data_IF_691509846102
#
_entry.id   IF_691509846102
#
_cell.length_a   1.000
_cell.length_b   1.000
_cell.length_c   1.000
_cell.angle_alpha   90.00
_cell.angle_beta   90.00
_cell.angle_gamma   90.00
#
_symmetry.space_group_name_H-M   'P 1'
#
loop_
_entity.id
_entity.type
_entity.pdbx_description
1 polymer ?
#
# COMPACT_ATOMS: atom_id res chain seq x y z
N UNK A 1 -18.22 9.48 -34.16
CA UNK A 1 -18.70 10.08 -33.47
C UNK A 1 -18.95 11.39 -33.92
N UNK A 2 -19.94 12.19 -34.03
CA UNK A 2 -20.14 13.69 -34.18
C UNK A 2 -21.17 14.49 -33.14
N UNK A 3 -20.27 14.92 -32.20
CA UNK A 3 -20.84 15.64 -31.56
C UNK A 3 -22.09 16.96 -32.15
N UNK A 4 -23.38 16.99 -31.42
CA UNK A 4 -23.84 18.09 -31.57
C UNK A 4 -23.24 19.30 -31.04
N UNK A 5 -23.45 20.59 -31.75
CA UNK A 5 -23.49 21.83 -31.17
C UNK A 5 -23.34 22.38 -29.70
N UNK A 6 -24.17 21.50 -28.99
CA UNK A 6 -24.38 21.92 -27.49
C UNK A 6 -23.73 21.52 -26.64
N UNK A 7 -23.35 20.48 -27.29
CA UNK A 7 -22.47 19.10 -26.68
C UNK A 7 -21.22 19.61 -26.36
N UNK A 8 -20.70 19.86 -28.39
CA UNK A 8 -19.83 20.39 -28.27
C UNK A 8 -18.86 22.02 -27.44
N UNK A 9 -20.35 22.43 -27.13
CA UNK A 9 -20.20 24.05 -26.66
C UNK A 9 -19.84 23.54 -24.87
N UNK A 10 -20.69 22.71 -24.02
CA UNK A 10 -20.17 22.19 -23.12
C UNK A 10 -19.25 21.70 -22.67
N UNK A 11 -18.80 20.94 -23.75
CA UNK A 11 -17.48 20.16 -23.57
C UNK A 11 -16.27 21.07 -23.59
N UNK A 12 -16.29 22.17 -24.37
CA UNK A 12 -15.15 22.99 -24.48
C UNK A 12 -15.40 23.93 -23.07
N UNK A 13 -16.29 24.11 -22.28
CA UNK A 13 -16.56 25.53 -21.52
C UNK A 13 -15.33 24.67 -20.74
N UNK A 14 -15.14 26.23 -19.43
CA UNK A 14 -14.12 26.10 -18.54
C UNK A 14 -14.89 24.94 -17.33
N UNK A 15 -16.05 24.64 -17.15
CA UNK A 15 -16.57 23.74 -16.07
C UNK A 15 -16.86 22.44 -17.02
N UNK A 16 -17.00 21.81 -17.86
CA UNK A 16 -17.10 20.71 -18.41
C UNK A 16 -15.87 19.81 -18.95
N UNK A 17 -15.94 19.10 -18.41
CA UNK A 17 -14.83 18.37 -18.47
C UNK A 17 -15.04 16.41 -18.76
N UNK A 18 -16.42 16.04 -19.28
CA UNK A 18 -16.52 14.74 -19.50
C UNK A 18 -17.80 14.93 -20.91
N UNK A 19 -17.77 13.82 -21.55
CA UNK A 19 -19.13 13.55 -22.01
C UNK A 19 -19.23 12.14 -21.98
N UNK A 20 -20.61 11.93 -22.03
CA UNK A 20 -20.73 10.26 -22.11
C UNK A 20 -22.05 10.07 -23.06
N UNK A 21 -21.53 9.45 -23.89
CA UNK A 21 -22.34 9.34 -25.10
C UNK A 21 -22.62 7.58 -25.22
N UNK A 22 -24.13 7.00 -25.16
CA UNK A 22 -24.60 5.47 -25.93
C UNK A 22 -24.77 5.75 -27.00
N UNK A 23 -24.52 4.43 -27.62
CA UNK A 23 -24.65 4.39 -28.88
C UNK A 23 -25.84 2.95 -29.13
N UNK A 24 -26.93 3.15 -30.07
CA UNK A 24 -28.11 2.14 -30.13
C UNK A 24 -27.68 0.84 -30.71
N UNK A 25 -26.48 1.33 -31.96
CA UNK A 25 -26.22 -0.22 -32.70
C UNK A 25 -25.06 -0.76 -33.21
N UNK A 26 -24.12 -0.60 -32.23
CA UNK A 26 -22.48 -0.90 -32.67
C UNK A 26 -21.70 -0.50 -31.52
N UNK A 27 -20.75 -1.58 -31.29
CA UNK A 27 -19.28 -1.56 -30.93
C UNK A 27 -18.63 -0.22 -31.13
N UNK A 28 -18.63 0.66 -29.82
CA UNK A 28 -18.71 0.82 -28.59
C UNK A 28 -20.06 0.69 -28.14
N UNK A 29 -20.69 0.48 -27.10
CA UNK A 29 -21.85 0.68 -26.93
C UNK A 29 -21.60 1.96 -25.87
N UNK A 30 -20.77 2.53 -25.58
CA UNK A 30 -20.78 3.63 -24.62
C UNK A 30 -19.36 4.52 -24.93
N UNK A 31 -18.70 5.68 -25.66
CA UNK A 31 -17.74 6.72 -25.35
C UNK A 31 -18.14 7.03 -24.18
N UNK A 32 -16.64 7.52 -23.84
CA UNK A 32 -16.04 7.98 -22.49
C UNK A 32 -15.45 9.65 -23.44
N UNK A 33 -15.61 10.50 -23.23
CA UNK A 33 -14.69 11.81 -23.39
C UNK A 33 -14.02 12.25 -22.19
N UNK A 34 -12.99 12.29 -21.61
CA UNK A 34 -12.31 13.04 -20.75
C UNK A 34 -11.70 13.93 -21.81
N UNK A 35 -11.60 15.50 -20.97
CA UNK A 35 -11.24 16.93 -21.41
C UNK A 35 -9.68 16.29 -20.21
N UNK A 36 -8.55 16.93 -20.74
CA UNK A 36 -7.20 16.69 -19.88
C UNK A 36 -7.26 18.32 -19.58
N UNK A 37 -7.38 18.95 -18.80
CA UNK A 37 -6.53 20.18 -18.32
C UNK A 37 -4.86 20.17 -18.06
N UNK A 38 -3.87 21.22 -18.76
CA UNK A 38 -2.51 21.29 -18.19
C UNK A 38 -2.52 22.71 -17.68
N UNK A 39 -3.46 22.58 -16.60
CA UNK A 39 -2.83 24.01 -15.76
C UNK A 39 -2.10 24.09 -14.47
N UNK A 40 -2.25 24.79 -13.65
CA UNK A 40 -1.90 24.29 -12.58
C UNK A 40 -2.07 23.32 -11.28
N UNK A 41 -2.99 22.90 -11.44
CA UNK A 41 -3.88 21.74 -10.85
C UNK A 41 -3.12 20.70 -11.24
N UNK A 42 -2.78 20.81 -12.19
CA UNK A 42 -2.16 19.32 -13.17
C UNK A 42 -1.00 18.66 -12.35
N UNK A 43 -1.17 16.91 -12.17
CA UNK A 43 0.04 16.69 -11.44
C UNK A 43 0.32 15.11 -11.91
N UNK A 44 1.18 14.70 -11.94
CA UNK A 44 1.25 13.23 -12.29
C UNK A 44 1.07 12.04 -11.58
N UNK A 45 -0.43 12.58 -10.64
CA UNK A 45 -1.23 11.51 -9.90
C UNK A 45 -2.46 11.92 -10.64
N UNK A 46 -2.79 12.65 -11.73
CA UNK A 46 -3.96 13.12 -12.20
C UNK A 46 -4.39 11.89 -13.09
N UNK A 47 -3.81 10.65 -14.20
CA UNK A 47 -5.02 10.05 -14.70
C UNK A 47 -4.51 8.88 -13.53
N UNK A 48 -3.38 8.66 -12.48
CA UNK A 48 -3.99 7.28 -10.93
C UNK A 48 -5.22 7.63 -10.77
N UNK A 49 -5.70 8.88 -10.27
CA UNK A 49 -6.70 9.09 -9.47
C UNK A 49 -7.94 9.25 -10.33
N UNK A 50 -7.89 9.50 -11.63
CA UNK A 50 -8.59 9.55 -12.51
C UNK A 50 -9.26 8.09 -12.78
N UNK A 51 -8.29 7.25 -13.27
CA UNK A 51 -8.74 5.65 -13.36
C UNK A 51 -9.40 4.84 -12.32
N UNK A 52 -8.47 5.72 -10.77
CA UNK A 52 -8.93 5.04 -9.92
C UNK A 52 -10.49 5.23 -9.38
N UNK A 53 -10.73 6.62 -9.78
CA UNK A 53 -12.12 7.14 -8.92
C UNK A 53 -13.43 6.45 -10.39
N UNK A 54 -12.65 6.15 -11.74
CA UNK A 54 -13.76 5.78 -12.83
C UNK A 54 -13.90 4.23 -12.38
N UNK A 55 -13.03 3.43 -12.17
CA UNK A 55 -13.21 1.95 -12.65
C UNK A 55 -14.44 1.39 -11.50
N UNK A 56 -14.13 1.96 -10.21
CA UNK A 56 -15.69 1.30 -9.50
C UNK A 56 -16.74 1.83 -9.79
N UNK A 57 -17.16 3.23 -11.24
CA UNK A 57 -18.05 3.29 -11.53
C UNK A 57 -18.71 2.40 -12.75
N UNK A 58 -17.36 1.87 -13.42
CA UNK A 58 -17.80 1.00 -14.26
C UNK A 58 -18.17 -0.12 -14.13
N UNK A 59 -17.55 -0.90 -12.71
CA UNK A 59 -17.85 -1.68 -12.32
C UNK A 59 -19.44 -2.37 -12.16
N UNK A 60 -20.34 -1.32 -11.13
CA UNK A 60 -21.60 -0.90 -11.30
C UNK A 60 -22.02 -0.85 -12.18
N UNK A 61 -21.66 -1.04 -14.03
CA UNK A 61 -22.15 -0.85 -15.16
C UNK A 61 -22.29 -2.10 -15.70
N UNK A 62 -23.13 -2.85 -16.78
CA UNK A 62 -23.11 -4.39 -17.51
C UNK A 62 -21.79 -4.16 -18.45
N UNK A 63 -20.64 -3.45 -18.24
CA UNK A 63 -19.27 -3.18 -19.08
C UNK A 63 -18.97 -4.88 -18.84
N UNK A 64 -18.71 -5.07 -20.23
CA UNK A 64 -17.07 -5.77 -20.15
C UNK A 64 -16.16 -5.22 -20.85
N UNK A 65 -15.84 -4.83 -21.36
CA UNK A 65 -14.63 -4.01 -22.01
C UNK A 65 -14.53 -2.64 -22.01
N UNK A 66 -13.43 -2.16 -21.94
CA UNK A 66 -12.79 -0.67 -21.78
C UNK A 66 -11.89 -0.60 -22.82
N UNK A 67 -12.10 0.12 -23.78
CA UNK A 67 -11.09 1.08 -25.35
C UNK A 67 -10.50 1.61 -24.88
N UNK A 68 -9.00 2.19 -24.01
CA UNK A 68 -8.42 3.32 -23.61
C UNK A 68 -7.71 3.79 -24.75
N UNK A 69 -7.52 4.49 -24.98
CA UNK A 69 -6.08 5.67 -26.11
C UNK A 69 -5.56 6.14 -25.43
N UNK A 70 -4.63 5.82 -24.94
CA UNK A 70 -4.05 6.68 -24.49
C UNK A 70 -2.92 7.75 -25.09
N UNK A 71 -2.83 8.93 -24.15
CA UNK A 71 -2.91 9.81 -25.41
C UNK A 71 -1.14 10.14 -25.39
N UNK A 72 -0.37 10.95 -25.83
CA UNK A 72 0.96 10.79 -26.59
C UNK A 72 1.99 11.49 -25.72
N UNK A 73 2.52 10.81 -24.91
CA UNK A 73 3.90 11.21 -23.53
C UNK A 73 4.69 12.51 -24.05
N UNK A 74 4.68 12.94 -25.88
CA UNK A 74 5.12 14.27 -26.01
C UNK A 74 4.30 15.05 -25.50
N UNK A 75 2.90 15.36 -25.16
CA UNK A 75 2.28 16.41 -24.91
C UNK A 75 2.36 16.42 -22.87
N UNK A 76 3.30 15.33 -22.43
CA UNK A 76 3.26 15.70 -20.79
C UNK A 76 4.74 15.27 -20.78
N UNK A 77 5.76 15.47 -21.46
CA UNK A 77 7.07 15.92 -21.03
C UNK A 77 7.23 16.21 -19.91
N UNK A 78 7.04 17.44 -20.07
CA UNK A 78 7.27 17.99 -19.04
C UNK A 78 6.90 17.89 -17.23
N UNK A 79 5.75 16.89 -17.31
CA UNK A 79 5.16 17.00 -16.36
C UNK A 79 5.86 15.44 -15.72
N UNK A 80 6.33 14.42 -16.79
CA UNK A 80 6.69 12.70 -16.08
C UNK A 80 8.18 12.78 -16.02
N UNK A 81 8.78 12.31 -15.68
CA UNK A 81 10.04 12.05 -15.64
C UNK A 81 10.58 10.85 -16.69
N UNK A 82 9.65 9.67 -16.81
CA UNK A 82 9.85 8.88 -18.13
C UNK A 82 8.21 8.81 -18.81
N UNK A 83 8.23 8.17 -20.38
CA UNK A 83 7.09 7.41 -20.69
C UNK A 83 6.73 6.12 -20.04
N UNK A 84 7.63 5.36 -19.39
CA UNK A 84 7.53 4.37 -18.18
C UNK A 84 6.39 5.03 -17.52
N UNK A 85 6.73 5.35 -16.32
CA UNK A 85 6.04 6.59 -15.55
C UNK A 85 5.17 7.05 -15.88
N UNK A 86 4.61 7.71 -16.82
CA UNK A 86 3.39 8.30 -17.52
C UNK A 86 2.59 6.89 -17.80
N UNK A 87 2.94 6.07 -18.81
CA UNK A 87 2.05 4.64 -18.41
C UNK A 87 1.86 4.25 -17.22
N UNK A 88 2.90 3.43 -16.61
CA UNK A 88 2.56 3.32 -15.15
C UNK A 88 1.21 3.70 -14.31
N UNK A 89 1.45 5.25 -13.93
CA UNK A 89 0.37 6.06 -13.55
C UNK A 89 -1.37 5.69 -14.50
N UNK A 90 -1.30 5.49 -15.41
CA UNK A 90 -2.43 5.21 -15.90
C UNK A 90 -2.68 3.42 -15.85
N UNK A 91 -2.17 2.60 -15.72
CA UNK A 91 -2.01 1.60 -15.29
C UNK A 91 -2.75 1.15 -14.04
N UNK A 92 -1.87 1.79 -13.13
CA UNK A 92 -1.82 1.96 -11.33
C UNK A 92 -2.81 2.19 -11.35
N UNK A 93 -3.55 3.83 -11.85
CA UNK A 93 -4.94 4.21 -11.55
C UNK A 93 -6.01 3.05 -11.74
N UNK A 94 -6.27 2.00 -12.94
CA UNK A 94 -7.05 1.47 -13.21
C UNK A 94 -7.15 0.18 -12.47
N UNK A 95 -5.63 -0.31 -11.85
CA UNK A 95 -5.90 -1.27 -10.55
C UNK A 95 -6.47 -0.89 -9.42
N UNK A 96 -5.52 0.42 -8.64
CA UNK A 96 -6.14 0.46 -7.46
C UNK A 96 -7.67 0.57 -7.95
N UNK A 97 -8.02 1.53 -8.46
CA UNK A 97 -9.81 1.43 -8.27
C UNK A 97 -10.77 -0.15 -8.45
N UNK A 98 -9.93 -0.93 -8.59
CA UNK A 98 -10.41 -2.09 -8.54
C UNK A 98 -9.61 -3.12 -7.68
N UNK A 99 -8.99 -2.29 -6.39
CA UNK A 99 -9.07 -2.79 -4.94
C UNK A 99 -10.51 -3.06 -4.60
N UNK A 100 -10.46 -4.38 -3.95
CA UNK A 100 -11.87 -4.20 -2.69
C UNK A 100 -11.00 -5.36 -1.33
N UNK A 101 -11.69 -4.56 -0.38
CA UNK A 101 -11.49 -5.72 1.15
C UNK A 101 -13.11 -6.12 1.64
N UNK A 102 -13.29 -6.86 1.29
CA UNK A 102 -14.63 -7.28 1.57
C UNK A 102 -14.33 -8.75 2.29
N UNK A 103 -13.54 -9.14 3.06
CA UNK A 103 -13.39 -10.00 3.51
C UNK A 103 -14.38 -10.78 5.06
N UNK A 104 -15.19 -9.44 5.76
CA UNK A 104 -15.34 -9.27 7.10
C UNK A 104 -17.02 -8.70 6.67
N UNK A 105 -17.39 -8.83 5.11
CA UNK A 105 -19.19 -8.40 4.72
C UNK A 105 -19.68 -9.97 4.43
N UNK A 106 -20.97 -10.17 4.97
CA UNK A 106 -21.46 -10.97 4.83
C UNK A 106 -21.90 -10.94 3.28
N UNK A 107 -22.52 -10.35 2.74
CA UNK A 107 -22.85 -10.26 1.36
C UNK A 107 -21.42 -8.98 0.15
N UNK A 108 -21.32 -10.26 -0.12
CA UNK A 108 -19.78 -10.17 -1.33
C UNK A 108 -20.81 -9.56 -2.21
N UNK A 109 -19.81 -8.62 -2.87
CA UNK A 109 -20.30 -8.15 -4.25
C UNK A 109 -19.37 -9.10 -5.39
N UNK A 110 -20.60 -9.52 -5.99
CA UNK A 110 -20.02 -10.69 -7.25
C UNK A 110 -18.98 -9.83 -8.07
N UNK A 111 -17.77 -10.48 -8.55
CA UNK A 111 -16.47 -10.01 -8.93
C UNK A 111 -17.06 -9.49 -10.53
N UNK A 112 -16.89 -8.60 -10.48
CA UNK A 112 -17.17 -8.10 -12.15
C UNK A 112 -16.03 -8.44 -12.92
N UNK A 113 -16.38 -8.87 -14.13
CA UNK A 113 -14.86 -9.08 -15.27
C UNK A 113 -14.78 -8.26 -15.89
N UNK A 114 -14.11 -6.81 -15.70
CA UNK A 114 -13.78 -5.90 -16.93
C UNK A 114 -13.00 -5.89 -17.70
N UNK A 115 -12.56 -6.15 -18.83
CA UNK A 115 -11.05 -5.97 -19.62
C UNK A 115 -11.07 -4.37 -20.15
N UNK A 116 -9.53 -4.38 -19.62
CA UNK A 116 -9.29 -3.00 -20.38
C UNK A 116 -8.35 -3.63 -21.07
N UNK A 117 -8.37 -2.60 -22.45
CA UNK A 117 -7.25 -2.54 -23.25
C UNK A 117 -6.73 -1.59 -23.88
N UNK A 118 -5.58 -1.05 -23.67
CA UNK A 118 -4.82 0.16 -24.03
C UNK A 118 -4.18 0.03 -24.95
N UNK A 119 -4.67 1.47 -25.81
CA UNK A 119 -4.26 1.68 -27.22
C UNK A 119 -3.05 2.61 -27.18
N UNK A 120 -2.04 2.14 -27.19
CA UNK A 120 -0.70 2.91 -27.76
C UNK A 120 0.54 2.77 -28.55
N UNK A 121 0.83 3.65 -29.06
CA UNK A 121 2.00 3.41 -30.23
C UNK A 121 3.04 2.33 -29.73
N UNK A 122 3.71 2.35 -29.04
CA UNK A 122 4.70 1.34 -28.23
C UNK A 122 4.28 0.45 -27.31
N UNK A 123 3.88 -1.04 -28.64
CA UNK A 123 3.29 -2.00 -27.73
C UNK A 123 4.15 -2.96 -26.85
N UNK A 124 5.17 -2.77 -27.54
CA UNK A 124 6.78 -3.69 -26.55
C UNK A 124 6.95 -2.96 -25.38
N UNK A 125 6.99 -1.74 -25.29
CA UNK A 125 6.74 -0.38 -23.54
C UNK A 125 5.80 -1.04 -23.06
N UNK A 126 4.42 -0.62 -23.22
CA UNK A 126 3.40 -0.61 -22.87
C UNK A 126 3.11 -2.29 -22.28
N UNK A 127 3.78 -3.09 -22.48
CA UNK A 127 3.25 -4.85 -21.99
C UNK A 127 4.34 -4.84 -21.26
N UNK A 128 5.65 -4.20 -21.24
CA UNK A 128 6.39 -4.31 -19.99
C UNK A 128 6.31 -3.49 -18.89
N UNK A 129 5.46 -2.31 -19.08
CA UNK A 129 5.29 -1.29 -18.03
C UNK A 129 4.37 -2.11 -17.11
N UNK A 130 3.08 -2.71 -18.21
CA UNK A 130 1.92 -3.39 -17.80
C UNK A 130 2.28 -4.72 -16.62
N UNK A 131 3.05 -5.56 -17.06
CA UNK A 131 3.52 -6.48 -16.48
C UNK A 131 4.73 -6.07 -15.16
N UNK A 132 4.94 -5.15 -15.02
CA UNK A 132 5.70 -4.35 -14.01
C UNK A 132 4.85 -3.84 -12.88
N UNK A 133 3.94 -2.89 -13.22
CA UNK A 133 3.04 -2.19 -12.38
C UNK A 133 2.64 -3.39 -11.84
N UNK A 134 2.08 -4.46 -12.74
CA UNK A 134 0.86 -5.58 -12.36
C UNK A 134 2.06 -5.75 -10.66
N UNK A 135 3.22 -6.47 -10.82
CA UNK A 135 4.13 -6.84 -9.36
C UNK A 135 3.80 -5.73 -8.60
N UNK A 136 4.04 -4.41 -8.94
CA UNK A 136 3.67 -3.13 -7.81
C UNK A 136 2.92 -3.13 -7.17
N UNK A 137 1.70 -3.04 -7.66
CA UNK A 137 0.49 -3.31 -7.20
C UNK A 137 -0.40 -4.30 -6.62
N UNK A 138 0.04 -5.84 -6.81
CA UNK A 138 -0.22 -6.55 -6.15
C UNK A 138 0.69 -6.68 -4.42
N UNK A 139 1.90 -5.74 -4.48
CA UNK A 139 2.58 -5.79 -3.74
C UNK A 139 1.61 -4.44 -2.68
N UNK A 140 1.22 -3.70 -3.13
CA UNK A 140 0.24 -2.53 -2.29
C UNK A 140 -0.77 -3.26 -1.98
N UNK A 141 -1.65 -4.21 -2.76
CA UNK A 141 -3.11 -4.82 -2.26
C UNK A 141 -2.18 -6.21 -0.90
N UNK A 142 -0.78 -6.40 -1.07
CA UNK A 142 -0.53 -7.31 -0.13
C UNK A 142 -0.56 -6.36 1.24
N UNK A 143 0.17 -4.80 1.08
CA UNK A 143 0.30 -3.70 2.33
C UNK A 143 -0.97 -3.77 2.74
N UNK A 144 -1.95 -3.45 1.64
CA UNK A 144 -3.16 -2.68 2.47
C UNK A 144 -4.22 -3.92 2.64
N UNK A 145 -3.96 -4.85 2.59
CA UNK A 145 -4.40 -6.13 3.18
C UNK A 145 -4.16 -6.36 4.42
N UNK A 146 -3.05 -5.87 4.91
CA UNK A 146 -2.40 -6.06 5.86
C UNK A 146 -3.19 -5.13 7.03
N UNK A 147 -3.21 -3.79 6.13
CA UNK A 147 -3.30 -2.33 6.96
C UNK A 147 -4.97 -2.60 7.37
N UNK A 148 -5.30 -3.01 6.34
CA UNK A 148 -7.21 -3.37 6.59
C UNK A 148 -7.42 -4.01 7.72
N UNK A 149 -6.50 -5.37 7.76
CA UNK A 149 -7.12 -6.32 8.94
C UNK A 149 -7.20 -5.74 10.27
N UNK A 150 -8.38 -6.41 11.23
CA UNK A 150 -8.65 -5.83 12.26
C UNK A 150 -7.79 -6.21 13.21
N UNK A 151 -7.67 -5.68 14.22
CA UNK A 151 -6.17 -5.88 14.87
C UNK A 151 -6.63 -7.14 15.41
N UNK A 152 -7.94 -7.73 16.41
CA UNK A 152 -8.14 -8.63 16.52
C UNK A 152 -7.88 -10.26 15.61
N UNK A 153 -7.82 -9.43 14.94
CA UNK A 153 -7.10 -10.74 13.61
C UNK A 153 -5.64 -10.55 13.75
N UNK A 154 -5.06 -9.67 13.32
CA UNK A 154 -3.66 -9.08 12.57
C UNK A 154 -3.23 -9.15 13.87
N UNK A 155 -2.67 -10.09 15.03
CA UNK A 155 -1.65 -9.38 16.10
C UNK A 155 -0.38 -9.54 15.47
N UNK A 156 1.11 -9.51 16.13
CA UNK A 156 1.85 -9.33 15.85
C UNK A 156 2.60 -10.55 15.34
N UNK A 157 2.76 -11.74 16.37
CA UNK A 157 2.67 -13.33 15.35
C UNK A 157 1.85 -13.28 14.03
N UNK A 158 0.70 -12.83 14.05
CA UNK A 158 0.11 -13.35 12.46
C UNK A 158 0.50 -12.62 11.71
N UNK A 159 0.99 -11.12 12.02
CA UNK A 159 1.27 -10.53 10.79
C UNK A 159 2.53 -11.00 10.53
N UNK A 160 3.46 -11.42 11.47
CA UNK A 160 4.76 -12.24 11.16
C UNK A 160 4.86 -13.44 10.44
N UNK A 161 3.43 -14.23 10.63
CA UNK A 161 3.00 -15.47 10.14
C UNK A 161 2.52 -15.33 8.54
N UNK A 162 2.35 -14.31 8.16
CA UNK A 162 1.46 -14.08 6.85
C UNK A 162 2.68 -13.19 5.81
N UNK A 163 3.46 -12.81 6.83
CA UNK A 163 4.77 -12.12 6.02
C UNK A 163 5.92 -13.07 5.62
N UNK A 164 6.31 -13.98 6.12
CA UNK A 164 6.64 -15.09 6.41
C UNK A 164 6.33 -16.08 5.04
N UNK A 165 4.78 -16.21 5.29
CA UNK A 165 4.05 -17.16 4.02
C UNK A 165 4.43 -16.20 2.72
N UNK A 166 4.31 -15.39 2.53
CA UNK A 166 3.47 -14.80 1.16
C UNK A 166 4.99 -14.32 0.80
N UNK A 167 6.50 -13.87 1.39
CA UNK A 167 7.95 -13.62 0.98
C UNK A 167 8.77 -14.63 1.22
N UNK A 168 8.43 -15.90 1.72
CA UNK A 168 9.32 -17.26 1.12
C UNK A 168 8.69 -17.76 -0.18
N UNK A 169 7.17 -17.86 -0.57
CA UNK A 169 7.27 -18.24 -1.84
C UNK A 169 7.93 -17.34 -3.36
N UNK A 170 7.86 -16.26 -3.06
CA UNK A 170 9.15 -15.64 -4.23
C UNK A 170 10.35 -16.01 -3.52
N UNK A 171 11.19 -16.58 -2.19
CA UNK A 171 12.47 -16.91 -2.84
C UNK A 171 12.96 -15.67 -1.73
N UNK A 172 12.47 -15.08 -1.04
CA UNK A 172 12.94 -13.82 0.11
C UNK A 172 12.96 -15.11 2.00
N UNK A 173 14.55 -14.83 2.06
CA UNK A 173 14.30 -15.09 3.39
C UNK A 173 13.70 -14.10 4.76
N UNK A 174 12.89 -14.99 5.45
CA UNK A 174 12.22 -14.56 6.65
C UNK A 174 12.35 -15.01 7.91
N UNK A 175 13.19 -13.94 9.29
CA UNK A 175 13.96 -14.79 10.14
C UNK A 175 12.43 -13.83 11.14
N UNK A 176 12.20 -14.53 11.95
CA UNK A 176 10.92 -13.96 12.94
C UNK A 176 12.04 -14.23 14.26
N UNK A 177 11.71 -13.00 15.18
CA UNK A 177 12.48 -13.38 16.68
C UNK A 177 11.18 -13.04 17.50
N UNK A 178 10.60 -14.51 18.05
CA UNK A 178 9.61 -14.58 18.94
C UNK A 178 10.30 -14.01 20.13
N UNK A 179 9.30 -13.67 21.35
CA UNK A 179 9.17 -13.40 22.77
C UNK A 179 10.79 -13.60 23.46
N UNK A 180 10.98 -15.28 22.99
CA UNK A 180 12.30 -15.80 23.51
C UNK A 180 13.63 -15.07 23.39
N UNK A 181 13.61 -15.14 21.71
CA UNK A 181 14.58 -14.34 21.17
C UNK A 181 14.88 -12.51 21.41
N UNK A 182 13.36 -12.18 21.49
CA UNK A 182 13.86 -10.87 21.72
C UNK A 182 15.01 -10.63 23.23
N UNK A 183 13.77 -12.05 24.55
CA UNK A 183 14.75 -11.56 26.04
C UNK A 183 16.32 -12.14 25.83
N UNK A 184 16.67 -13.06 25.38
CA UNK A 184 17.74 -13.22 24.83
C UNK A 184 18.48 -12.07 24.24
N UNK A 185 18.40 -11.47 22.95
CA UNK A 185 18.70 -10.59 22.52
C UNK A 185 19.08 -9.15 23.47
N UNK A 186 18.65 -9.31 24.61
CA UNK A 186 17.69 -8.01 25.61
C UNK A 186 17.34 -6.94 24.99
N UNK A 187 16.45 -7.17 23.49
CA UNK A 187 15.78 -6.12 23.09
C UNK A 187 14.58 -5.31 23.95
N UNK A 188 14.82 -4.73 24.95
CA UNK A 188 14.13 -4.46 26.05
C UNK A 188 13.15 -3.32 25.43
N UNK A 189 13.28 -2.71 24.46
CA UNK A 189 12.25 -1.85 24.21
C UNK A 189 11.07 -1.66 23.80
N UNK A 190 11.43 -2.89 22.53
CA UNK A 190 10.02 -3.55 21.95
C UNK A 190 8.85 -4.63 23.00
N UNK A 191 10.20 -5.19 24.31
CA UNK A 191 9.32 -6.23 24.92
C UNK A 191 8.70 -5.06 26.31
N UNK A 192 9.24 -4.05 26.55
CA UNK A 192 8.70 -3.02 27.46
C UNK A 192 7.18 -2.82 27.11
N UNK A 193 7.22 -2.40 25.79
CA UNK A 193 5.58 -1.68 24.65
C UNK A 193 4.90 -2.91 24.66
N UNK A 194 5.50 -3.99 24.26
CA UNK A 194 4.28 -5.33 24.17
C UNK A 194 4.33 -6.33 25.71
N UNK A 195 4.42 -5.82 26.47
CA UNK A 195 4.04 -6.80 27.85
C UNK A 195 3.00 -6.90 28.44
N UNK A 196 2.33 -5.72 28.52
CA UNK A 196 0.76 -5.83 29.02
C UNK A 196 -0.01 -6.62 27.92
N UNK A 197 0.30 -6.81 26.54
CA UNK A 197 -0.75 -7.33 25.45
C UNK A 197 -0.87 -8.80 25.80
N UNK A 198 -1.95 -10.15 25.89
CA UNK A 198 -1.56 -11.15 25.28
C UNK A 198 -1.34 -11.98 24.25
N UNK A 199 -0.85 -10.55 23.32
CA UNK A 199 -0.54 -11.36 22.14
C UNK A 199 1.11 -10.85 22.16
N UNK A 200 1.94 -12.05 21.69
CA UNK A 200 3.39 -11.36 22.65
C UNK A 200 4.14 -10.71 21.49
N UNK A 201 4.86 -9.63 21.67
CA UNK A 201 5.78 -8.85 20.74
C UNK A 201 6.59 -9.87 19.82
N UNK A 202 7.07 -9.39 18.77
CA UNK A 202 7.77 -10.28 17.65
C UNK A 202 8.46 -9.40 16.53
N UNK A 203 9.84 -9.57 16.36
CA UNK A 203 10.22 -8.98 15.62
C UNK A 203 10.71 -9.53 14.22
N UNK A 204 10.20 -8.78 12.93
CA UNK A 204 10.33 -10.06 11.41
C UNK A 204 11.70 -9.20 10.67
N UNK A 205 12.64 -9.60 10.35
CA UNK A 205 13.66 -9.46 9.17
C UNK A 205 13.22 -10.31 7.85
N UNK A 206 13.30 -9.50 7.22
CA UNK A 206 13.12 -9.44 5.50
C UNK A 206 14.36 -9.48 4.89
N UNK A 207 14.99 -10.66 4.46
CA UNK A 207 16.22 -10.24 3.43
C UNK A 207 16.22 -10.59 2.33
N UNK A 208 16.11 -9.67 1.46
CA UNK A 208 15.68 -9.71 -0.25
C UNK A 208 17.29 -9.72 -0.55
N UNK A 209 18.21 -10.65 -1.37
CA UNK A 209 19.71 -10.76 -1.63
C UNK A 209 19.19 -11.08 -3.35
N UNK A 210 19.92 -10.10 -4.24
CA UNK A 210 19.48 -10.34 -5.50
C UNK A 210 20.24 -11.27 -6.15
N UNK A 211 20.10 -11.50 -7.44
CA UNK A 211 20.48 -13.29 -7.93
C UNK A 211 21.83 -12.37 -8.52
N UNK A 212 21.91 -10.94 -8.89
CA UNK A 212 22.94 -10.10 -9.57
C UNK A 212 24.12 -9.70 -8.64
N UNK A 213 24.80 -9.49 -9.04
CA UNK A 213 26.35 -8.58 -8.02
C UNK A 213 25.07 -7.08 -7.88
N UNK A 214 25.19 -6.81 -6.52
CA UNK A 214 24.00 -5.91 -5.61
C UNK A 214 25.16 -4.70 -5.97
N UNK A 215 24.03 -3.20 -6.32
CA UNK A 215 25.28 -2.23 -6.33
C UNK A 215 25.08 -1.29 -5.02
N UNK A 216 23.71 -1.56 -3.91
CA UNK A 216 23.76 -1.03 -2.61
C UNK A 216 23.43 -1.97 -1.52
N UNK A 217 24.02 -1.81 -0.63
CA UNK A 217 22.57 -2.71 0.41
C UNK A 217 22.17 -1.41 1.59
N UNK A 218 21.09 -1.74 1.22
CA UNK A 218 19.76 -1.00 2.44
C UNK A 218 19.02 -1.31 3.37
N UNK A 219 18.87 -1.06 4.49
CA UNK A 219 17.90 -1.30 5.16
C UNK A 219 16.76 -0.52 5.91
N UNK A 220 15.93 -1.19 5.37
CA UNK A 220 14.14 -0.51 5.89
C UNK A 220 13.43 -0.58 7.29
N UNK A 221 13.48 0.29 8.03
CA UNK A 221 12.80 -0.06 9.43
C UNK A 221 11.01 0.67 9.23
N UNK A 222 10.54 -0.26 9.84
CA UNK A 222 8.98 -0.31 9.24
C UNK A 222 8.49 -0.33 11.24
N UNK A 223 7.06 0.58 11.55
CA UNK A 223 6.82 0.94 12.60
C UNK A 223 5.68 -0.54 12.92
N UNK A 224 5.93 -1.66 13.88
CA UNK A 224 4.58 -2.99 13.59
C UNK A 224 3.94 -2.25 14.12
N UNK A 225 2.89 -1.50 15.18
CA UNK A 225 2.18 -1.89 16.54
C UNK A 225 0.89 -2.28 15.32
N UNK A 226 0.43 -3.79 15.96
CA UNK A 226 -0.94 -3.96 15.61
C UNK A 226 -1.95 -3.66 15.70
N UNK A 227 -2.09 -2.62 16.98
CA UNK A 227 -3.12 -2.04 17.48
C UNK A 227 -2.42 -0.95 18.97
N UNK A 228 -2.43 0.33 19.32
CA UNK A 228 -2.28 1.32 19.83
C UNK A 228 -3.60 1.72 20.64
N UNK A 229 -3.63 1.28 21.80
CA UNK A 229 -4.46 1.98 22.55
C UNK A 229 -3.75 3.23 23.27
N UNK A 230 -2.56 3.28 23.01
CA UNK A 230 -1.83 4.31 23.99
C UNK A 230 -1.06 3.81 25.52
N UNK A 231 -1.40 2.68 25.52
CA UNK A 231 -1.04 2.15 27.11
C UNK A 231 -1.81 2.90 28.24
N UNK A 232 -0.89 2.72 28.97
CA UNK A 232 -1.06 3.98 30.32
C UNK A 232 -1.46 5.61 30.23
N UNK A 233 -1.15 6.07 29.08
CA UNK A 233 -1.45 7.40 28.40
C UNK A 233 -2.41 7.31 27.39
N UNK A 234 -3.96 6.33 27.62
CA UNK A 234 -5.10 6.10 27.20
C UNK A 234 -5.07 7.17 26.26
N UNK A 235 -5.40 6.63 24.43
CA UNK A 235 -6.21 7.39 23.55
C UNK A 235 -7.37 7.68 24.20
N UNK A 236 -7.99 8.57 24.38
CA UNK A 236 -9.74 8.61 23.91
C UNK A 236 -10.56 7.65 22.75
N UNK A 237 -11.61 7.21 22.90
CA UNK A 237 -12.55 6.22 21.89
C UNK A 237 -12.29 6.98 20.42
N UNK A 238 -12.56 7.42 20.17
CA UNK A 238 -12.24 8.25 18.58
C UNK A 238 -11.07 8.18 18.15
N UNK A 239 -10.05 8.53 18.73
CA UNK A 239 -8.04 8.37 18.55
C UNK A 239 -7.84 6.89 18.31
N UNK A 240 -8.91 6.14 18.97
CA UNK A 240 -8.46 4.76 18.61
C UNK A 240 -9.64 3.38 17.55
N UNK A 241 -10.28 4.50 16.86
CA UNK A 241 -10.88 3.75 15.57
C UNK A 241 -9.88 3.35 14.64
N UNK A 242 -9.02 3.93 14.02
CA UNK A 242 -8.02 3.77 12.93
C UNK A 242 -7.12 3.06 13.40
N UNK A 243 -6.45 2.91 14.74
CA UNK A 243 -5.55 2.51 15.21
C UNK A 243 -5.03 1.11 15.29
N UNK A 244 -5.39 0.37 14.38
CA UNK A 244 -5.48 -0.99 13.61
C UNK A 244 -4.01 -0.96 12.33
N UNK A 245 -3.97 0.39 12.26
CA UNK A 245 -3.47 0.98 10.80
C UNK A 245 -2.38 1.41 11.45
N UNK A 246 -1.76 1.52 12.44
CA UNK A 246 -0.75 1.91 13.12
C UNK A 246 0.98 0.81 12.57
N UNK A 247 0.66 -0.38 12.53
CA UNK A 247 1.46 -0.86 11.39
C UNK A 247 1.86 -0.59 10.04
N UNK A 248 1.44 0.51 9.50
CA UNK A 248 1.49 0.77 7.98
C UNK A 248 2.79 0.51 7.71
N UNK A 249 3.62 1.13 8.46
CA UNK A 249 4.71 1.34 8.17
C UNK A 249 5.76 0.20 8.05
N UNK A 250 5.46 -0.93 8.48
CA UNK A 250 6.53 -2.26 8.75
C UNK A 250 5.66 -2.64 7.43
N UNK A 251 3.69 -2.48 7.25
CA UNK A 251 3.55 -3.23 6.01
C UNK A 251 4.06 -2.76 4.64
N UNK A 252 4.62 -1.68 4.48
CA UNK A 252 4.85 -0.90 3.65
C UNK A 252 6.54 -1.48 3.13
N UNK A 253 7.16 -1.72 4.40
CA UNK A 253 8.59 -2.09 4.45
C UNK A 253 8.30 -3.60 3.85
N UNK A 254 7.60 -4.84 3.99
CA UNK A 254 7.41 -5.34 3.89
C UNK A 254 6.96 -5.76 2.10
N UNK A 255 6.28 -4.65 2.25
CA UNK A 255 5.46 -4.26 0.56
C UNK A 255 6.56 -4.09 -0.54
N UNK A 256 7.17 -3.09 0.28
CA UNK A 256 8.54 -2.75 -0.73
C UNK A 256 9.81 -3.81 -0.96
N UNK A 257 9.95 -4.90 -0.07
CA UNK A 257 10.98 -5.86 -0.19
C UNK A 257 10.08 -7.21 -0.89
N UNK A 258 8.74 -7.30 -0.98
CA UNK A 258 8.22 -8.03 -2.13
C UNK A 258 8.08 -7.85 -3.34
N UNK A 259 7.94 -6.04 -3.31
CA UNK A 259 8.17 -5.49 -4.86
C UNK A 259 9.77 -5.76 -5.86
N UNK A 260 10.58 -5.43 -4.59
CA UNK A 260 12.15 -5.68 -5.27
C UNK A 260 12.48 -7.38 -5.61
N UNK A 261 11.87 -7.78 -4.86
CA UNK A 261 11.68 -9.61 -5.03
C UNK A 261 11.21 -9.98 -6.77
N UNK A 262 10.08 -9.25 -7.00
CA UNK A 262 9.73 -9.88 -8.24
C UNK A 262 9.55 -8.53 -8.84
N UNK A 263 10.16 -7.74 -9.06
CA UNK A 263 10.83 -6.97 -10.23
C UNK A 263 12.33 -7.54 -10.22
N UNK A 264 13.05 -8.08 -9.49
CA UNK A 264 14.39 -8.60 -9.32
C UNK A 264 15.33 -7.38 -9.63
N UNK A 265 15.31 -6.66 -8.69
CA UNK A 265 15.92 -5.40 -8.42
C UNK A 265 17.25 -5.59 -8.16
N UNK A 266 18.18 -4.99 -8.73
CA UNK A 266 19.75 -5.52 -8.61
C UNK A 266 20.13 -4.60 -6.92
N UNK A 267 19.33 -4.98 -6.08
CA UNK A 267 19.72 -4.18 -4.81
C UNK A 267 19.61 -4.82 -3.84
N UNK A 268 19.89 -5.17 -2.33
CA UNK A 268 20.03 -5.79 -1.41
C UNK A 268 19.51 -5.48 -0.40
N UNK A 269 17.92 -5.57 0.21
CA UNK A 269 17.11 -4.91 1.06
C UNK A 269 16.93 -5.91 2.38
N UNK A 270 17.15 -5.46 3.59
CA UNK A 270 16.84 -6.10 4.70
C UNK A 270 15.53 -5.01 5.36
N UNK A 271 14.53 -5.72 5.04
CA UNK A 271 13.20 -5.17 5.98
C UNK A 271 13.54 -5.37 7.30
N UNK A 272 13.11 -4.94 8.54
CA UNK A 272 13.17 -4.97 9.65
C UNK A 272 11.84 -4.59 10.51
N UNK A 273 10.96 -4.94 11.12
CA UNK A 273 9.63 -4.73 11.82
C UNK A 273 9.74 -5.45 13.08
N UNK A 274 9.87 -4.49 13.80
CA UNK A 274 9.20 -4.57 15.45
C UNK A 274 7.83 -4.38 15.42
N UNK A 275 7.49 -5.56 15.88
CA UNK A 275 5.89 -5.90 15.70
C UNK A 275 5.04 -6.22 17.25
N UNK A 276 4.20 -5.25 17.96
CA UNK A 276 3.71 -5.02 19.17
C UNK A 276 2.23 -4.97 19.25
N UNK A 277 1.61 -5.12 20.70
CA UNK A 277 0.29 -4.19 20.31
C UNK A 277 0.60 -3.80 21.73
N UNK A 278 0.66 -2.40 21.51
CA UNK A 278 0.24 -1.50 23.04
C UNK A 278 -0.64 -1.60 23.32
N UNK A 279 -1.03 -1.89 24.31
CA UNK A 279 -2.19 -2.08 25.42
C UNK A 279 -2.06 -2.00 27.06
N UNK A 280 -3.24 -1.26 27.75
CA UNK A 280 -3.73 -1.39 28.89
C UNK A 280 -3.59 -2.44 29.55
N UNK A 281 -2.62 -2.99 30.80
CA UNK A 281 -2.91 -4.08 31.71
C UNK A 281 -1.90 -4.10 32.92
N UNK A 282 -2.09 -4.81 33.46
CA UNK A 282 -1.14 -4.44 34.88
C UNK A 282 0.89 -5.42 34.55
N UNK A 283 0.90 -5.21 33.28
CA UNK A 283 1.93 -5.23 32.86
C UNK A 283 2.71 -4.80 32.26
N UNK A 284 1.55 -3.21 31.94
CA UNK A 284 1.88 -1.87 31.07
C UNK A 284 3.39 -1.05 31.74
N UNK A 285 4.40 -0.57 30.82
CA UNK A 285 5.47 0.24 31.00
C UNK A 285 4.67 1.65 31.53
N UNK A 286 5.22 2.36 32.28
CA UNK A 286 4.66 3.47 32.86
C UNK A 286 5.38 4.68 32.64
N UNK A 287 4.63 5.98 32.50
CA UNK A 287 5.14 6.96 32.13
C UNK A 287 5.94 7.04 33.56
N UNK A 288 7.54 7.42 33.84
CA UNK A 288 8.64 7.34 34.54
C UNK A 288 9.74 6.12 34.23
N UNK A 289 9.16 4.63 33.66
CA UNK A 289 9.52 3.62 33.91
C UNK A 289 11.16 4.17 32.90
N UNK A 290 12.37 3.77 33.40
CA UNK A 290 13.59 3.83 32.36
C UNK A 290 13.41 2.94 31.76
N UNK A 291 13.55 2.31 30.27
CA UNK A 291 14.05 0.94 29.94
C UNK A 291 15.44 1.21 29.24
N UNK A 292 16.12 0.03 29.06
CA UNK A 292 17.45 0.01 28.83
C UNK A 292 17.62 -0.63 27.62
N UNK A 293 17.46 0.02 26.42
CA UNK A 293 17.47 -0.41 24.67
C UNK A 293 18.43 -1.27 24.51
N UNK A 294 18.45 -2.17 23.12
CA UNK A 294 19.32 -3.32 22.11
C UNK A 294 20.64 -2.10 22.35
N UNK A 295 20.65 -0.94 22.35
CA UNK A 295 22.02 -0.28 22.12
C UNK A 295 22.64 -0.11 23.71
N UNK A 296 22.16 -0.91 24.56
CA UNK A 296 22.47 -0.06 25.91
C UNK A 296 22.44 1.23 26.42
N UNK A 297 21.81 2.01 25.80
CA UNK A 297 21.11 3.28 25.79
C UNK A 297 19.79 2.95 27.11
N UNK A 298 19.77 3.93 27.82
CA UNK A 298 18.50 4.49 28.66
C UNK A 298 17.13 5.30 27.53
N UNK A 299 16.22 4.74 28.46
CA UNK A 299 15.22 5.92 27.57
C UNK A 299 14.25 5.82 28.94
N UNK A 300 13.78 7.07 29.42
CA UNK A 300 13.02 7.30 30.23
C UNK A 300 11.45 7.94 29.39
N UNK A 301 10.41 7.00 29.79
CA UNK A 301 9.26 7.22 28.96
C UNK A 301 8.31 8.19 29.72
N UNK A 302 8.34 9.36 28.72
CA UNK A 302 7.33 10.32 29.59
C UNK A 302 5.85 9.98 29.20
N UNK A 303 5.77 9.35 27.95
CA UNK A 303 4.57 9.04 27.46
C UNK A 303 4.50 7.68 27.11
N UNK A 304 3.57 6.76 26.94
CA UNK A 304 3.26 5.44 26.56
C UNK A 304 2.57 5.30 25.37
N UNK A 305 2.19 6.33 24.93
CA UNK A 305 1.47 6.67 23.55
C UNK A 305 2.35 6.94 22.36
N UNK A 306 3.78 7.51 23.28
CA UNK A 306 5.22 7.68 22.00
C UNK A 306 5.57 6.51 22.12
N UNK A 307 5.09 5.08 21.86
CA UNK A 307 5.90 3.35 22.05
C UNK A 307 6.39 3.75 20.45
N UNK A 308 5.73 4.20 19.31
CA UNK A 308 6.22 3.68 17.88
C UNK A 308 8.31 3.64 17.49
N UNK A 309 8.27 5.48 18.57
CA UNK A 309 9.61 5.62 19.01
C UNK A 309 10.42 4.40 19.55
N UNK A 310 10.24 3.96 20.39
CA UNK A 310 10.74 3.23 21.64
C UNK A 310 10.63 1.66 20.89
N UNK A 311 9.68 1.24 20.26
CA UNK A 311 10.05 -0.20 19.46
C UNK A 311 10.96 -0.13 18.09
N UNK A 312 11.32 1.09 17.92
CA UNK A 312 12.16 1.21 16.48
C UNK A 312 13.51 1.56 17.11
N UNK A 313 13.62 2.05 18.49
CA UNK A 313 15.28 2.00 19.01
C UNK A 313 15.94 0.67 19.17
N UNK A 314 15.39 -0.43 19.15
CA UNK A 314 15.97 -1.93 19.02
C UNK A 314 15.56 -2.00 17.34
#
# INVERSE_FOLDING_TARGET
MTLNKIQKKIFLDKKGDEIIHYTEKSEPSVIFLKKIKLDEDFSTDFFRNYFAGFVPSLLKKNIKSVNVIVPLYSDYKSYFASETYFLQTIIEGILLGNYTFDNYKSEKEKPARLEFVLHYSNKKLLQQVIANTKKIIESVYFTRDLVNEPAITLTPMELASRAKKELTKIGINVKIFDKNELVRNKMNAILAVGNASSKPPCMIVAHYKPKTKSKKKIALVGKGVTYDSGGLSIKPTAGMLEMKADMAGGAVVLGIIRTAALLKLPVELIGVVPAVENMLGGNSFKPGDIIKSYSGKTIEVKDTDAEGRVILAD
#
